data_IF_467435426050
#
_entry.id   IF_467435426050
#
_cell.length_a   1.000
_cell.length_b   1.000
_cell.length_c   1.000
_cell.angle_alpha   90.00
_cell.angle_beta   90.00
_cell.angle_gamma   90.00
#
_symmetry.space_group_name_H-M   'P 1'
#
loop_
_entity.id
_entity.type
_entity.pdbx_description
1 polymer ?
#
# COMPACT_ATOMS: atom_id res chain seq x y z
N UNK A 1 11.34 -26.93 -9.43
CA UNK A 1 10.69 -26.82 -8.46
C UNK A 1 9.59 -25.88 -8.60
N UNK A 2 8.38 -25.86 -9.29
CA UNK A 2 7.36 -24.91 -9.20
C UNK A 2 6.58 -24.53 -7.90
N UNK A 3 6.85 -23.45 -7.77
CA UNK A 3 6.32 -22.76 -6.77
C UNK A 3 5.12 -22.10 -6.75
N UNK A 4 3.71 -22.43 -6.47
CA UNK A 4 2.26 -21.86 -6.49
C UNK A 4 2.55 -20.32 -5.58
N UNK A 5 2.28 -19.56 -6.06
CA UNK A 5 1.98 -18.40 -5.14
C UNK A 5 0.62 -18.44 -4.80
N UNK A 6 0.64 -17.92 -3.13
CA UNK A 6 -0.09 -18.24 -2.32
C UNK A 6 -1.14 -16.86 -2.06
N UNK A 7 -2.11 -16.92 -2.44
CA UNK A 7 -3.54 -15.49 -2.34
C UNK A 7 -3.94 -15.32 -1.11
N UNK A 8 -3.90 -14.23 -0.17
CA UNK A 8 -3.96 -13.87 1.26
C UNK A 8 -5.01 -13.09 1.24
N UNK A 9 -6.01 -12.75 1.98
CA UNK A 9 -6.83 -11.45 2.31
C UNK A 9 -7.11 -10.84 3.46
N UNK A 10 -6.75 -9.69 3.62
CA UNK A 10 -7.18 -8.70 4.52
C UNK A 10 -8.06 -8.21 4.71
N UNK A 11 -8.94 -7.85 5.74
CA UNK A 11 -10.18 -6.90 5.82
C UNK A 11 -9.51 -5.62 6.42
N UNK A 12 -9.57 -4.74 5.86
CA UNK A 12 -8.51 -3.20 6.63
C UNK A 12 -9.64 -2.24 6.79
N UNK A 13 -9.68 -1.35 7.87
CA UNK A 13 -10.93 -0.30 8.02
C UNK A 13 -9.92 0.75 9.19
N UNK A 14 -10.25 1.77 8.66
CA UNK A 14 -10.10 3.07 9.56
C UNK A 14 -10.79 4.35 9.38
N UNK A 15 -10.58 4.78 10.72
CA UNK A 15 -11.61 6.34 10.68
C UNK A 15 -11.57 7.29 9.91
N UNK A 16 -10.30 7.27 9.06
CA UNK A 16 -9.90 8.21 7.86
C UNK A 16 -8.75 7.47 7.03
N UNK A 17 -8.81 7.96 6.07
CA UNK A 17 -7.65 7.64 4.75
C UNK A 17 -7.04 8.83 4.22
N UNK A 18 -5.47 8.78 4.06
CA UNK A 18 -5.37 9.85 2.43
C UNK A 18 -4.54 9.15 1.65
N UNK A 19 -4.67 8.83 0.46
CA UNK A 19 -4.01 7.89 -0.58
C UNK A 19 -3.79 9.21 -1.40
N UNK A 20 -3.10 9.97 -0.98
CA UNK A 20 -2.71 11.45 -1.81
C UNK A 20 -2.33 11.39 -3.28
N UNK A 21 -3.14 12.38 -4.06
CA UNK A 21 -3.09 12.47 -5.51
C UNK A 21 -1.75 13.08 -5.40
N UNK A 22 -1.03 12.29 -6.46
CA UNK A 22 0.51 13.73 -6.61
C UNK A 22 0.75 14.57 -7.56
N UNK A 23 -0.54 14.95 -8.10
CA UNK A 23 -0.78 16.24 -8.93
C UNK A 23 -1.37 17.66 -8.05
N UNK A 24 -1.92 16.65 -6.55
CA UNK A 24 -1.86 17.54 -5.68
C UNK A 24 -1.51 17.26 -4.66
N UNK A 25 0.30 17.90 -4.61
CA UNK A 25 0.77 17.65 -3.30
C UNK A 25 0.76 18.78 -2.54
N UNK A 26 0.41 20.14 -3.21
CA UNK A 26 0.22 21.20 -2.00
C UNK A 26 -0.77 21.23 -0.88
N UNK A 27 -2.14 20.72 -1.50
CA UNK A 27 -3.08 20.69 -0.66
C UNK A 27 -3.68 19.04 -0.75
N UNK A 28 -3.46 18.44 0.02
CA UNK A 28 -3.79 16.62 -0.09
C UNK A 28 -5.08 16.38 -0.22
N UNK A 29 -5.43 15.72 -1.33
CA UNK A 29 -6.52 15.48 -1.90
C UNK A 29 -6.75 13.76 -2.37
N UNK A 30 -6.80 13.37 -1.52
CA UNK A 30 -6.73 11.59 -1.13
C UNK A 30 -7.88 11.15 -3.00
N UNK A 31 -6.80 10.01 -3.41
CA UNK A 31 -8.02 8.98 -4.23
C UNK A 31 -9.38 8.11 -3.71
N UNK A 32 -10.33 8.35 -4.26
CA UNK A 32 -11.72 7.82 -4.14
C UNK A 32 -11.14 6.44 -3.20
N UNK A 33 -10.32 5.47 -3.74
CA UNK A 33 -10.23 4.25 -2.97
C UNK A 33 -9.04 3.80 -2.32
N UNK A 34 -8.26 2.85 -1.77
CA UNK A 34 -6.96 2.71 -1.12
C UNK A 34 -6.28 2.10 -2.61
N UNK A 35 -4.90 2.94 -3.14
CA UNK A 35 -4.05 2.23 -4.37
C UNK A 35 -2.78 1.45 -4.05
N UNK A 36 -3.09 0.41 -4.84
CA UNK A 36 -2.21 -0.66 -4.68
C UNK A 36 -1.02 -0.69 -4.04
N UNK A 37 -0.31 0.36 -4.19
CA UNK A 37 1.34 0.74 -3.64
C UNK A 37 0.86 0.74 -2.09
N UNK A 38 -0.08 1.26 -1.67
CA UNK A 38 -0.65 1.95 0.00
C UNK A 38 -1.09 -0.14 0.14
N UNK A 39 -1.73 -0.33 -0.59
CA UNK A 39 -2.33 -1.93 0.60
C UNK A 39 -1.01 -3.03 0.31
N UNK A 40 -0.20 -3.03 -0.78
CA UNK A 40 0.92 -3.56 -0.70
C UNK A 40 1.69 -3.22 0.76
N UNK A 41 2.02 -2.14 1.21
CA UNK A 41 2.55 -1.34 2.45
C UNK A 41 1.73 -2.13 3.61
N UNK A 42 0.85 -2.18 3.35
CA UNK A 42 0.25 -2.92 4.67
C UNK A 42 0.51 -4.38 5.09
N UNK A 43 0.47 -5.33 3.92
CA UNK A 43 1.17 -6.60 3.95
C UNK A 43 2.65 -6.18 4.39
N UNK A 44 3.16 -5.63 3.82
CA UNK A 44 4.56 -5.18 3.79
C UNK A 44 5.00 -5.93 5.75
N UNK A 45 3.93 -4.38 6.01
CA UNK A 45 3.81 -3.91 7.79
C UNK A 45 4.05 -5.03 8.29
N UNK A 46 2.99 -6.31 7.90
CA UNK A 46 2.87 -7.29 8.72
C UNK A 46 3.61 -8.30 8.38
N UNK A 47 4.63 -8.54 7.38
CA UNK A 47 5.28 -9.45 7.68
C UNK A 47 6.25 -8.87 5.56
N UNK A 48 7.23 -8.86 5.41
CA UNK A 48 8.38 -8.77 4.77
C UNK A 48 9.56 -9.19 5.04
N UNK A 49 10.22 -9.54 3.42
CA UNK A 49 11.54 -9.98 3.67
C UNK A 49 11.83 -9.76 2.21
N UNK A 50 13.31 -9.46 1.68
CA UNK A 50 13.86 -9.70 0.56
C UNK A 50 13.45 -10.48 -0.58
N UNK A 51 13.19 -12.15 0.20
CA UNK A 51 12.84 -13.11 -0.29
C UNK A 51 11.30 -13.33 -0.86
N UNK A 52 10.48 -12.37 -0.52
CA UNK A 52 9.31 -12.31 -0.95
C UNK A 52 8.44 -10.69 -1.59
N UNK A 53 7.58 -11.15 -2.63
CA UNK A 53 7.27 -9.76 -2.96
C UNK A 53 5.45 -10.00 -2.59
N UNK A 54 4.70 -8.72 -2.45
CA UNK A 54 3.06 -8.92 -2.36
C UNK A 54 3.27 -8.16 -3.60
N UNK A 55 2.11 -9.53 -4.44
CA UNK A 55 1.45 -8.54 -5.08
C UNK A 55 -0.25 -8.08 -5.24
N UNK A 56 -0.58 -7.41 -5.25
CA UNK A 56 -1.89 -6.87 -5.09
C UNK A 56 -2.65 -7.30 -5.98
N UNK A 57 -3.46 -8.22 -6.17
CA UNK A 57 -4.74 -8.73 -7.02
C UNK A 57 -6.04 -8.21 -7.40
N UNK A 58 -6.53 -7.97 -5.98
CA UNK A 58 -7.93 -7.36 -6.17
C UNK A 58 -8.18 -6.48 -5.12
N UNK A 59 -9.34 -5.37 -4.87
CA UNK A 59 -9.75 -4.58 -3.69
C UNK A 59 -10.71 -4.68 -3.80
N UNK A 60 -11.65 -5.18 -2.84
CA UNK A 60 -13.13 -4.57 -2.35
C UNK A 60 -13.24 -4.00 -1.98
N UNK A 61 -14.09 -2.67 -2.42
CA UNK A 61 -13.99 -1.62 -1.27
C UNK A 61 -15.98 -1.82 -0.56
N UNK A 62 -15.65 -1.60 0.97
CA UNK A 62 -16.67 -2.47 1.53
C UNK A 62 -17.32 -1.34 2.16
N UNK A 63 -17.15 -0.02 2.23
CA UNK A 63 -17.50 1.30 3.12
C UNK A 63 -18.00 2.31 1.89
N UNK A 64 -19.20 2.99 1.73
CA UNK A 64 -19.53 3.97 0.35
C UNK A 64 -18.30 5.02 0.46
N UNK A 65 -17.85 5.56 -0.49
CA UNK A 65 -16.83 6.86 -0.33
C UNK A 65 -17.44 8.40 0.31
N UNK A 66 -16.62 8.14 1.14
CA UNK A 66 -17.46 9.82 2.08
C UNK A 66 -15.80 10.47 2.33
N UNK A 67 -15.95 11.65 2.09
CA UNK A 67 -15.28 12.86 2.37
C UNK A 67 -15.21 13.25 3.53
N UNK A 68 -13.70 14.01 3.76
CA UNK A 68 -14.16 14.98 5.25
C UNK A 68 -12.46 15.53 4.47
N UNK A 69 -12.80 17.05 5.47
CA UNK A 69 -12.28 18.12 5.13
C UNK A 69 -11.72 18.56 6.13
N UNK A 70 -10.32 19.15 6.64
CA UNK A 70 -9.81 19.50 7.20
C UNK A 70 -8.86 20.61 7.27
N UNK A 71 -8.69 20.94 8.11
CA UNK A 71 -6.96 22.33 8.05
C UNK A 71 -6.27 21.61 9.34
N UNK A 72 -4.75 21.59 8.96
CA UNK A 72 -3.93 22.35 9.85
C UNK A 72 -2.45 23.18 9.76
N UNK A 73 -1.84 22.86 10.68
CA UNK A 73 -0.55 23.87 10.81
C UNK A 73 -0.21 22.79 10.24
N UNK A 74 0.93 23.00 9.46
CA UNK A 74 1.86 22.42 8.62
C UNK A 74 3.08 23.03 9.01
N UNK A 75 4.70 22.68 8.71
CA UNK A 75 5.50 23.56 8.57
C UNK A 75 5.45 23.77 6.47
N UNK A 76 5.85 25.45 6.56
CA UNK A 76 5.91 25.44 5.33
C UNK A 76 7.16 25.46 4.04
N UNK A 77 8.26 25.21 4.83
CA UNK A 77 9.62 25.12 4.42
C UNK A 77 10.46 23.98 4.81
N UNK A 78 10.79 23.24 3.97
CA UNK A 78 12.07 22.61 4.56
C UNK A 78 13.04 23.41 5.24
N UNK A 79 13.81 23.71 6.07
CA UNK A 79 15.09 23.52 6.26
C UNK A 79 16.19 23.63 5.82
N UNK A 80 16.75 24.52 4.96
CA UNK A 80 18.00 24.78 4.00
C UNK A 80 19.27 24.36 4.79
N UNK A 81 20.47 23.57 4.33
CA UNK A 81 21.41 22.47 5.04
C UNK A 81 22.14 23.88 5.59
N UNK A 82 21.99 24.96 4.89
CA UNK A 82 23.14 26.34 5.28
C UNK A 82 22.26 27.03 6.52
N UNK A 83 21.03 26.78 7.03
CA UNK A 83 20.07 27.37 8.06
C UNK A 83 20.73 26.97 9.47
N UNK A 84 20.93 27.87 10.38
CA UNK A 84 21.35 27.33 12.03
C UNK A 84 20.30 26.94 12.20
N UNK A 85 18.77 27.10 12.11
CA UNK A 85 17.30 26.89 12.43
C UNK A 85 16.78 26.99 11.72
N UNK A 86 14.80 26.72 11.71
CA UNK A 86 13.91 27.01 11.17
C UNK A 86 12.79 27.30 12.72
N UNK A 87 12.47 28.74 12.45
CA UNK A 87 11.75 29.07 13.45
C UNK A 87 10.27 28.53 12.85
N UNK A 88 9.54 28.27 13.36
CA UNK A 88 8.18 27.20 12.50
C UNK A 88 7.28 27.76 13.10
N UNK A 89 6.92 29.38 13.88
CA UNK A 89 6.06 30.11 13.98
C UNK A 89 6.41 31.00 12.64
N UNK A 90 7.39 31.52 12.19
CA UNK A 90 7.24 32.14 11.01
C UNK A 90 7.34 31.44 9.98
N UNK A 91 7.17 30.29 9.54
CA UNK A 91 7.23 29.04 8.81
C UNK A 91 5.58 28.26 8.75
N UNK A 92 4.56 28.32 9.51
CA UNK A 92 3.74 28.06 10.26
C UNK A 92 2.80 28.36 8.45
N UNK A 93 2.20 27.51 7.61
CA UNK A 93 1.30 26.70 7.03
C UNK A 93 0.06 26.47 7.36
N UNK A 94 -1.46 26.94 6.82
CA UNK A 94 -2.65 26.00 6.92
C UNK A 94 -2.68 25.36 5.56
N UNK A 95 -2.70 23.99 5.76
CA UNK A 95 -3.04 23.30 4.66
C UNK A 95 -4.18 22.61 4.39
N UNK A 96 -5.19 22.71 4.07
CA UNK A 96 -6.51 21.77 3.64
C UNK A 96 -5.94 20.40 2.99
N UNK A 97 -6.79 19.54 3.83
CA UNK A 97 -6.82 17.81 3.34
C UNK A 97 -8.38 17.85 2.58
N UNK A 98 -8.41 17.16 1.86
CA UNK A 98 -9.59 16.69 1.11
C UNK A 98 -9.44 14.87 1.66
N UNK A 99 -9.94 14.15 2.73
CA UNK A 99 -9.40 13.07 3.40
C UNK A 99 -10.68 11.93 3.00
N UNK A 100 -10.71 10.89 2.85
CA UNK A 100 -11.35 9.67 2.85
C UNK A 100 -12.17 9.51 4.63
N UNK A 101 -13.11 9.17 4.64
CA UNK A 101 -14.16 9.01 5.73
C UNK A 101 -14.41 7.80 5.94
N UNK A 102 -14.17 6.96 7.21
CA UNK A 102 -14.57 5.62 7.51
C UNK A 102 -14.81 4.82 6.38
N UNK A 103 -13.50 3.79 6.05
CA UNK A 103 -13.21 3.17 5.06
C UNK A 103 -13.20 2.23 5.35
N UNK A 104 -13.43 1.08 4.69
CA UNK A 104 -13.01 -0.50 4.75
C UNK A 104 -12.81 -0.87 3.79
N UNK A 105 -12.23 -2.02 3.55
CA UNK A 105 -11.47 -2.62 2.09
C UNK A 105 -11.24 -3.94 2.92
N UNK A 106 -11.70 -5.01 1.61
CA UNK A 106 -11.02 -6.73 1.80
C UNK A 106 -10.08 -6.56 0.25
N UNK A 107 -8.68 -6.72 0.89
CA UNK A 107 -7.31 -6.79 -0.17
C UNK A 107 -7.00 -8.17 -0.13
N UNK A 108 -7.13 -8.52 -1.53
CA UNK A 108 -6.32 -9.24 -1.94
C UNK A 108 -4.64 -9.38 -2.22
N UNK A 109 -4.04 -10.39 -1.84
CA UNK A 109 -2.78 -10.35 -2.12
C UNK A 109 -1.97 -11.66 -2.63
N UNK A 110 -1.29 -11.63 -3.53
CA UNK A 110 -0.57 -12.80 -3.63
C UNK A 110 0.54 -12.79 -2.94
N UNK A 111 1.40 -13.80 -2.20
CA UNK A 111 2.77 -13.76 -1.80
C UNK A 111 3.10 -14.21 -3.21
N UNK A 112 4.64 -13.84 -3.92
CA UNK A 112 5.44 -14.27 -4.46
C UNK A 112 6.57 -14.62 -3.94
N UNK A 113 7.75 -16.25 -3.77
CA UNK A 113 8.48 -16.11 -3.32
C UNK A 113 9.76 -16.43 -4.37
N UNK A 114 10.33 -14.93 -4.14
CA UNK A 114 12.08 -15.14 -5.16
C UNK A 114 13.47 -16.17 -4.15
N UNK A 115 13.33 -16.96 -4.62
CA UNK A 115 14.52 -17.22 -4.62
C UNK A 115 15.78 -16.93 -4.59
N UNK A 116 16.72 -16.92 -3.97
CA UNK A 116 18.16 -16.45 -3.78
C UNK A 116 18.64 -16.12 -5.32
N UNK A 117 19.08 -16.89 -6.23
CA UNK A 117 19.76 -17.08 -7.42
C UNK A 117 18.67 -16.03 -8.08
N UNK A 118 17.32 -15.35 -8.16
CA UNK A 118 17.02 -14.68 -8.95
C UNK A 118 16.61 -12.99 -8.29
N UNK A 119 17.34 -12.95 -6.61
CA UNK A 119 17.64 -12.04 -6.52
C UNK A 119 18.77 -10.80 -6.96
N UNK A 120 18.28 -9.08 -6.37
CA UNK A 120 19.35 -8.20 -6.89
C UNK A 120 20.57 -8.43 -5.50
N UNK A 121 21.41 -7.74 -6.41
CA UNK A 121 22.95 -8.05 -5.46
C UNK A 121 22.51 -7.90 -4.30
N UNK A 122 21.92 -6.68 -4.38
CA UNK A 122 21.54 -5.62 -2.83
C UNK A 122 20.74 -6.80 -1.86
N UNK A 123 19.60 -7.48 -2.03
CA UNK A 123 18.72 -8.34 -2.00
C UNK A 123 19.20 -9.87 -0.99
N UNK A 124 20.82 -10.17 -1.88
CA UNK A 124 21.81 -11.20 -1.79
C UNK A 124 22.33 -10.78 -0.48
N UNK A 125 22.86 -9.50 -0.64
CA UNK A 125 23.08 -8.76 0.52
C UNK A 125 22.70 -8.93 1.88
N UNK A 126 21.66 -8.81 1.48
CA UNK A 126 20.50 -8.66 2.52
C UNK A 126 20.68 -10.06 3.30
N UNK A 127 20.44 -11.00 2.65
CA UNK A 127 20.55 -12.51 3.12
C UNK A 127 21.19 -13.06 4.06
N UNK A 128 20.51 -13.66 5.24
CA UNK A 128 21.50 -14.05 6.88
C UNK A 128 21.92 -15.21 6.52
N UNK A 129 22.97 -15.91 7.51
CA UNK A 129 23.08 -16.94 7.72
C UNK A 129 21.50 -18.21 7.81
N UNK A 130 21.49 -18.86 7.35
CA UNK A 130 20.02 -19.85 7.54
C UNK A 130 19.74 -18.97 5.54
N UNK A 131 19.94 -18.61 4.99
CA UNK A 131 19.03 -18.57 3.56
C UNK A 131 19.22 -19.93 2.62
N UNK A 132 20.11 -20.73 3.09
CA UNK A 132 19.65 -22.02 2.80
C UNK A 132 18.29 -22.95 2.74
N UNK A 133 17.63 -22.56 3.85
CA UNK A 133 16.57 -23.03 4.12
C UNK A 133 15.25 -21.98 3.90
N UNK A 134 15.47 -21.43 3.22
CA UNK A 134 14.27 -20.22 2.52
C UNK A 134 13.66 -21.19 1.37
N UNK A 135 12.35 -21.39 1.96
CA UNK A 135 11.39 -21.80 1.01
C UNK A 135 9.75 -21.30 1.12
N UNK A 136 9.08 -21.08 0.20
CA UNK A 136 7.51 -20.92 0.21
C UNK A 136 6.60 -21.27 1.08
N UNK A 137 7.49 -22.50 1.86
CA UNK A 137 6.06 -22.83 2.81
C UNK A 137 6.65 -21.88 4.52
N UNK A 138 7.78 -21.85 4.63
CA UNK A 138 8.30 -21.36 5.77
C UNK A 138 7.56 -19.34 5.87
N UNK A 139 7.51 -19.24 4.38
CA UNK A 139 7.55 -17.40 4.97
C UNK A 139 5.76 -17.59 4.63
N UNK A 140 5.02 -18.03 4.10
CA UNK A 140 3.53 -18.72 4.31
C UNK A 140 3.03 -18.88 5.61
N UNK A 141 3.80 -19.84 6.30
CA UNK A 141 3.52 -19.57 7.57
C UNK A 141 3.68 -18.63 8.63
N UNK A 142 4.79 -18.16 8.55
CA UNK A 142 5.00 -16.63 9.04
C UNK A 142 4.00 -15.69 9.29
N UNK A 143 3.85 -15.51 7.65
CA UNK A 143 2.86 -13.82 7.32
C UNK A 143 1.46 -14.45 7.88
N UNK A 144 0.81 -15.78 7.96
CA UNK A 144 -0.69 -16.65 8.55
C UNK A 144 -0.40 -16.11 10.24
N UNK A 145 0.42 -16.65 10.48
CA UNK A 145 1.06 -16.84 12.18
C UNK A 145 0.91 -15.08 12.77
N UNK A 146 1.57 -14.35 11.83
CA UNK A 146 1.49 -12.81 11.99
C UNK A 146 -0.45 -11.93 12.23
N UNK A 147 -0.22 -12.03 10.68
CA UNK A 147 -1.94 -11.57 10.49
C UNK A 147 -2.62 -12.43 11.20
N UNK A 148 -3.09 -13.54 11.83
CA UNK A 148 -3.62 -13.72 12.58
C UNK A 148 -3.77 -13.41 14.00
N UNK A 149 -2.31 -12.97 14.72
CA UNK A 149 -2.37 -12.47 15.45
C UNK A 149 -2.45 -10.98 16.17
N UNK A 150 -2.80 -10.45 14.69
CA UNK A 150 -2.61 -8.96 14.56
C UNK A 150 -0.91 -8.65 15.34
N UNK A 151 -0.16 -9.19 14.46
CA UNK A 151 1.13 -8.28 14.47
C UNK A 151 1.70 -7.87 13.55
N UNK A 152 2.79 -6.97 13.52
CA UNK A 152 3.10 -6.07 12.61
C UNK A 152 4.01 -6.00 13.31
N UNK A 153 5.11 -5.53 12.06
CA UNK A 153 6.86 -5.07 12.17
C UNK A 153 6.68 -3.71 12.59
N UNK A 154 5.55 -2.91 12.02
CA UNK A 154 5.36 -1.78 12.29
C UNK A 154 3.93 -1.15 12.42
N UNK A 155 2.89 -0.64 12.91
CA UNK A 155 1.55 -0.33 13.17
C UNK A 155 1.32 0.18 11.42
N UNK A 156 0.48 -0.39 10.20
CA UNK A 156 -0.12 -0.53 9.33
C UNK A 156 -0.86 1.07 9.30
N UNK A 157 -1.05 1.91 8.20
CA UNK A 157 -1.87 3.22 8.31
C UNK A 157 -1.90 3.03 6.56
N UNK A 158 -3.05 4.06 7.09
CA UNK A 158 -4.21 4.29 5.03
C UNK A 158 -3.55 5.93 4.47
N UNK A 159 -2.51 5.47 3.98
CA UNK A 159 -1.87 6.34 2.96
C UNK A 159 -1.22 7.29 3.91
N UNK A 160 -1.30 7.99 4.86
CA UNK A 160 -0.67 8.91 5.82
C UNK A 160 -0.45 8.06 7.51
N UNK A 161 1.06 8.42 7.81
CA UNK A 161 0.90 7.57 8.97
C UNK A 161 0.31 8.12 10.39
N UNK A 162 -0.63 9.13 10.01
CA UNK A 162 -1.58 9.58 11.16
C UNK A 162 -2.67 8.96 11.03
N UNK A 163 -2.86 8.49 9.85
CA UNK A 163 -4.22 7.34 9.86
C UNK A 163 -3.99 5.82 9.81
N UNK A 164 -3.85 5.77 11.35
CA UNK A 164 -3.97 3.59 11.46
C UNK A 164 -4.78 3.21 11.04
N UNK A 165 -4.73 1.91 10.47
CA UNK A 165 -5.31 0.96 9.71
C UNK A 165 -5.35 -0.37 10.96
N UNK A 166 -6.68 -0.67 11.34
CA UNK A 166 -7.08 -2.05 11.94
C UNK A 166 -6.89 -2.96 10.16
N UNK A 167 -6.17 -3.92 11.02
CA UNK A 167 -6.40 -5.31 9.77
C UNK A 167 -7.00 -6.11 10.46
N UNK A 168 -7.86 -7.19 10.03
CA UNK A 168 -8.03 -8.64 10.31
C UNK A 168 -8.08 -9.95 9.23
N UNK A 169 -7.19 -10.88 9.24
CA UNK A 169 -6.86 -11.60 8.53
C UNK A 169 -8.02 -12.63 8.16
N UNK A 170 -8.70 -12.65 6.81
CA UNK A 170 -9.82 -13.54 6.65
C UNK A 170 -9.27 -15.17 6.21
N UNK A 171 -9.64 -15.89 6.73
CA UNK A 171 -9.26 -17.66 6.67
C UNK A 171 -10.26 -17.64 5.86
N UNK A 172 -9.79 -18.70 4.48
CA UNK A 172 -10.73 -19.01 3.18
C UNK A 172 -11.74 -17.77 2.55
N UNK A 173 -11.18 -16.80 2.15
CA UNK A 173 -11.73 -15.46 1.59
C UNK A 173 -12.52 -16.05 0.63
N UNK A 174 -14.10 -15.68 0.64
CA UNK A 174 -14.81 -15.57 -0.53
C UNK A 174 -14.90 -14.34 -1.05
N UNK A 175 -14.24 -14.56 -2.80
CA UNK A 175 -14.30 -12.89 -3.57
C UNK A 175 -15.59 -12.53 -3.79
N UNK A 176 -16.02 -11.88 -3.70
CA UNK A 176 -16.97 -11.34 -3.34
C UNK A 176 -17.54 -9.96 -3.78
N UNK A 177 -18.24 -8.71 -3.79
CA UNK A 177 -18.98 -7.88 -4.47
C UNK A 177 -18.12 -6.76 -3.02
N UNK A 178 -18.35 -5.77 -3.51
CA UNK A 178 -18.12 -4.69 -2.51
C UNK A 178 -19.46 -3.39 -2.81
N UNK A 179 -19.21 -2.83 -2.18
CA UNK A 179 -20.43 -1.30 -2.29
C UNK A 179 -21.03 -1.80 -3.86
N UNK A 180 -22.28 -2.29 -3.95
CA UNK A 180 -23.77 -1.59 -4.94
C UNK A 180 -23.19 -0.45 -6.30
N UNK A 181 -21.79 -0.16 -6.51
CA UNK A 181 -21.54 0.79 -7.23
C UNK A 181 -20.96 0.51 -8.19
N UNK A 182 -20.70 0.93 -9.85
CA UNK A 182 -19.76 0.66 -10.72
C UNK A 182 -19.40 2.40 -10.56
N UNK A 183 -17.89 2.54 -10.86
CA UNK A 183 -17.00 3.92 -11.48
C UNK A 183 -15.89 3.85 -11.96
N UNK A 184 -15.67 4.77 -13.12
CA UNK A 184 -14.66 4.82 -13.44
C UNK A 184 -13.80 5.98 -12.74
N UNK A 185 -12.85 5.63 -11.81
CA UNK A 185 -11.54 6.27 -11.17
C UNK A 185 -10.99 7.21 -11.74
N UNK A 186 -10.72 6.36 -13.17
CA UNK A 186 -9.92 7.33 -14.15
C UNK A 186 -8.53 6.71 -13.48
N UNK A 187 -6.94 7.37 -14.37
CA UNK A 187 -5.72 6.89 -13.68
C UNK A 187 -5.69 7.44 -12.08
N UNK A 188 -4.98 6.27 -11.72
CA UNK A 188 -4.57 6.01 -10.31
C UNK A 188 -3.31 5.22 -10.19
N UNK A 189 -2.52 6.34 -9.23
CA UNK A 189 -1.12 5.39 -8.82
C UNK A 189 -1.15 3.91 -8.42
N UNK A 190 -0.81 3.14 -9.71
CA UNK A 190 -0.21 1.61 -9.25
C UNK A 190 0.96 1.63 -8.29
N UNK A 191 2.25 1.99 -8.43
CA UNK A 191 2.86 1.86 -7.20
C UNK A 191 4.06 2.52 -8.12
N UNK A 192 5.49 2.62 -7.09
CA UNK A 192 6.29 3.54 -7.56
C UNK A 192 7.61 2.44 -8.34
N UNK A 193 8.29 2.81 -9.74
CA UNK A 193 9.03 1.60 -10.11
C UNK A 193 10.41 2.25 -9.01
N UNK A 194 10.96 1.16 -8.43
CA UNK A 194 12.20 1.46 -8.12
C UNK A 194 13.55 0.77 -8.66
N UNK A 195 13.97 0.15 -9.44
CA UNK A 195 14.55 -0.58 -10.87
C UNK A 195 15.91 0.55 -10.72
N UNK A 196 15.62 1.99 -10.73
CA UNK A 196 16.47 3.20 -10.00
C UNK A 196 16.11 3.82 -9.03
N UNK A 197 16.61 3.27 -7.87
CA UNK A 197 16.56 3.67 -6.38
C UNK A 197 17.19 5.45 -6.81
N UNK A 198 17.61 5.93 -7.60
CA UNK A 198 18.05 7.57 -7.07
C UNK A 198 17.04 8.30 -8.18
N UNK A 199 16.22 7.67 -9.01
CA UNK A 199 15.09 8.55 -9.98
C UNK A 199 13.85 7.57 -9.96
N UNK A 200 12.60 7.07 -8.56
CA UNK A 200 11.85 6.58 -8.74
C UNK A 200 10.95 6.94 -9.25
N UNK A 201 10.21 6.04 -10.42
CA UNK A 201 9.30 6.35 -10.87
C UNK A 201 7.80 6.40 -10.73
N UNK A 202 6.67 7.30 -10.91
CA UNK A 202 5.23 6.53 -10.67
C UNK A 202 5.02 5.92 -11.80
N UNK A 203 3.86 4.61 -11.29
CA UNK A 203 3.68 3.51 -12.33
C UNK A 203 1.85 4.27 -11.84
N UNK A 204 1.11 3.83 -13.39
CA UNK A 204 -0.24 4.10 -13.33
C UNK A 204 -0.69 2.82 -13.82
N UNK A 205 -2.49 3.29 -13.84
CA UNK A 205 -3.07 2.08 -14.52
C UNK A 205 -4.61 2.76 -14.46
N UNK A 206 -5.14 2.56 -15.40
CA UNK A 206 -6.72 2.91 -15.39
C UNK A 206 -7.80 1.86 -14.30
N UNK A 207 -8.42 2.76 -13.40
CA UNK A 207 -8.80 1.81 -11.79
C UNK A 207 -10.42 2.05 -12.53
N UNK A 208 -10.82 0.67 -12.43
CA UNK A 208 -12.40 0.52 -13.12
C UNK A 208 -12.95 -0.30 -11.61
N UNK A 209 -13.57 0.37 -11.10
CA UNK A 209 -14.65 -0.27 -10.52
C UNK A 209 -16.07 -0.73 -10.71
N UNK A 210 -16.19 -2.35 -10.96
CA UNK A 210 -17.28 -2.81 -11.00
C UNK A 210 -17.73 -3.41 -9.69
N UNK A 211 -19.06 -3.00 -9.38
CA UNK A 211 -19.70 -3.43 -8.16
C UNK A 211 -18.71 -3.45 -6.89
N UNK A 212 -18.16 -2.32 -6.71
CA UNK A 212 -17.16 -2.02 -5.52
C UNK A 212 -15.83 -2.42 -5.59
N UNK A 213 -16.00 -3.35 -7.02
CA UNK A 213 -14.56 -4.25 -6.93
C UNK A 213 -13.83 -3.64 -7.89
N UNK A 214 -12.21 -3.39 -7.37
CA UNK A 214 -10.86 -3.13 -8.62
C UNK A 214 -10.14 -4.24 -8.56
N UNK A 215 -9.83 -4.16 -9.68
CA UNK A 215 -8.85 -5.66 -10.28
C UNK A 215 -7.80 -4.94 -10.20
N UNK A 216 -7.14 -5.68 -10.27
CA UNK A 216 -5.55 -4.89 -10.17
C UNK A 216 -4.78 -5.60 -11.23
N UNK A 217 -3.95 -4.94 -11.77
CA UNK A 217 -3.06 -5.90 -13.20
C UNK A 217 -1.75 -6.12 -12.55
N UNK A 218 -1.54 -6.92 -12.93
CA UNK A 218 -0.02 -7.82 -12.67
C UNK A 218 1.02 -6.18 -13.01
N UNK A 219 2.01 -6.46 -12.58
CA UNK A 219 2.95 -5.06 -13.15
C UNK A 219 3.71 -5.56 -14.33
N UNK A 220 3.71 -6.23 -14.64
CA UNK A 220 4.06 -6.82 -15.97
C UNK A 220 3.16 -6.65 -16.72
N UNK A 221 2.19 -6.15 -16.49
CA UNK A 221 0.65 -5.61 -18.14
C UNK A 221 0.95 -4.48 -18.33
N UNK A 222 0.83 -4.61 -19.96
CA UNK A 222 0.26 -3.39 -20.55
C UNK A 222 -0.38 -1.95 -20.40
N UNK A 223 -1.53 -2.40 -19.23
CA UNK A 223 -2.16 -1.83 -18.71
C UNK A 223 -1.37 -0.85 -17.49
N UNK A 224 -0.26 -1.00 -16.95
CA UNK A 224 0.50 -0.32 -16.49
C UNK A 224 1.44 0.53 -17.42
N UNK A 225 1.06 1.62 -17.20
CA UNK A 225 1.61 2.75 -17.63
C UNK A 225 3.15 2.86 -16.57
N UNK A 226 4.41 3.45 -17.06
CA UNK A 226 5.40 3.72 -16.33
C UNK A 226 6.16 5.40 -16.83
#
# INVERSE_FOLDING_TARGET
MVYTNKEYCLEVKGSMACFTRPEMKVERVSYDVITPSAARAIFEAIFWKPAIRWNITRIEVLNPIKWFSFKRNEVGNLMSPRASGLFIEDNRQQKSSLLLKDVCYRIFAELEFIPIRNRTEEDMSKATAGSSDENPGKYNAMFERRAKKGQCFNQPYLGCREFSADFTYIENPVKGNGIPEDRDLGYMLYDMDFTNEKDPKPMFFRAIMKQGVLVVPSINSEEVRR
#
